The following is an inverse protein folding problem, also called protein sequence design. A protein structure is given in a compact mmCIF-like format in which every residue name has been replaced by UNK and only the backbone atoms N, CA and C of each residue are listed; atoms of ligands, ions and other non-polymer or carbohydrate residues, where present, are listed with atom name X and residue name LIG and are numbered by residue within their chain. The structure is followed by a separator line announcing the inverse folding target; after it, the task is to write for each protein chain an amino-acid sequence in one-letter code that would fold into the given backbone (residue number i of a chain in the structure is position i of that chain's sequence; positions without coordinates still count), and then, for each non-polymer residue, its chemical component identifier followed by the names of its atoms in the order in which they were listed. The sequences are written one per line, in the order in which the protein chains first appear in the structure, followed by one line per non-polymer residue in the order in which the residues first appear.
data_IF_697131415052
#
_entry.id   IF_697131415052
#
_cell.length_a   1.000
_cell.length_b   1.000
_cell.length_c   1.000
_cell.angle_alpha   90.00
_cell.angle_beta   90.00
_cell.angle_gamma   90.00
#
_symmetry.space_group_name_H-M   'P 1'
#
loop_
_entity.id
_entity.type
_entity.pdbx_description
1 polymer ?
#
# COMPACT_ATOMS: atom_id res chain seq x y z
N UNK A 1 29.27 -55.51 -47.56
CA UNK A 1 30.20 -54.25 -47.62
C UNK A 1 28.76 -52.66 -46.78
N UNK A 2 29.59 -52.47 -46.08
CA UNK A 2 29.35 -50.74 -45.13
C UNK A 2 27.84 -50.54 -45.32
N UNK A 3 26.65 -50.75 -44.25
CA UNK A 3 25.92 -49.85 -43.90
C UNK A 3 26.30 -48.52 -42.94
N UNK A 4 26.22 -48.04 -43.92
CA UNK A 4 26.34 -46.58 -42.52
C UNK A 4 24.97 -45.54 -42.18
N UNK A 5 25.18 -45.56 -40.95
CA UNK A 5 24.22 -45.25 -39.59
C UNK A 5 23.87 -43.57 -39.92
N UNK A 6 22.74 -43.51 -39.96
CA UNK A 6 22.55 -41.74 -39.73
C UNK A 6 21.81 -41.62 -38.47
N UNK A 7 22.19 -41.05 -37.22
CA UNK A 7 21.49 -40.51 -36.09
C UNK A 7 20.81 -39.71 -36.92
N UNK A 8 19.58 -39.60 -36.17
CA UNK A 8 18.58 -38.55 -35.83
C UNK A 8 18.33 -37.55 -34.45
N UNK A 9 18.93 -36.19 -34.57
CA UNK A 9 19.15 -36.10 -33.21
C UNK A 9 17.02 -34.82 -32.78
N UNK A 10 16.62 -35.52 -32.11
CA UNK A 10 15.34 -35.21 -31.92
C UNK A 10 15.38 -33.67 -30.78
N UNK A 11 15.63 -32.89 -30.86
CA UNK A 11 16.07 -31.44 -29.98
C UNK A 11 14.53 -31.40 -29.43
N UNK A 12 15.00 -31.44 -28.03
CA UNK A 12 14.17 -31.18 -27.12
C UNK A 12 14.00 -29.99 -26.72
N UNK A 13 12.62 -28.97 -26.86
CA UNK A 13 11.77 -27.97 -26.46
C UNK A 13 12.23 -27.75 -25.30
N UNK A 14 13.18 -27.24 -24.40
CA UNK A 14 12.82 -26.83 -23.47
C UNK A 14 11.86 -25.67 -23.00
N UNK A 15 10.80 -25.92 -22.38
CA UNK A 15 9.89 -24.69 -21.89
C UNK A 15 10.47 -23.89 -20.82
N UNK A 16 11.03 -22.73 -21.27
CA UNK A 16 11.16 -21.58 -20.35
C UNK A 16 10.52 -21.18 -19.50
N UNK A 17 10.54 -21.64 -18.24
CA UNK A 17 9.98 -21.44 -16.82
C UNK A 17 9.54 -19.85 -17.13
N UNK A 18 8.52 -19.12 -16.74
CA UNK A 18 8.30 -17.75 -16.65
C UNK A 18 9.04 -16.99 -15.74
N UNK A 19 9.59 -15.52 -16.52
CA UNK A 19 10.74 -14.98 -15.66
C UNK A 19 9.64 -13.85 -14.34
N UNK A 20 9.91 -14.58 -12.97
CA UNK A 20 9.54 -13.92 -11.62
C UNK A 20 9.29 -12.28 -12.19
N UNK A 21 8.73 -11.52 -12.45
CA UNK A 21 8.85 -10.23 -12.34
C UNK A 21 9.41 -9.64 -11.32
N UNK A 22 10.20 -8.47 -11.19
CA UNK A 22 11.10 -8.00 -10.01
C UNK A 22 10.04 -7.90 -9.20
N UNK A 23 10.43 -8.07 -7.77
CA UNK A 23 9.58 -7.76 -6.48
C UNK A 23 8.40 -6.81 -6.16
N UNK A 24 9.09 -5.37 -7.10
CA UNK A 24 8.49 -4.25 -6.83
C UNK A 24 7.00 -3.86 -7.65
N UNK A 25 6.74 -5.16 -8.66
CA UNK A 25 6.27 -5.23 -9.28
C UNK A 25 4.76 -6.12 -8.55
N UNK A 26 5.03 -6.67 -7.81
CA UNK A 26 4.47 -7.72 -7.49
C UNK A 26 2.61 -7.36 -7.17
N UNK A 27 2.65 -6.10 -6.74
CA UNK A 27 0.87 -5.41 -7.05
C UNK A 27 0.55 -5.59 -8.37
N UNK A 28 0.54 -5.70 -9.53
CA UNK A 28 0.20 -6.04 -10.88
C UNK A 28 -0.07 -7.32 -11.14
N UNK A 29 0.83 -8.63 -9.83
CA UNK A 29 0.05 -9.63 -9.88
C UNK A 29 -1.11 -9.48 -8.89
N UNK A 30 -1.05 -8.65 -7.52
CA UNK A 30 -2.00 -8.77 -6.60
C UNK A 30 -3.30 -8.32 -7.26
N UNK A 31 -3.16 -7.41 -8.08
CA UNK A 31 -4.42 -6.52 -8.86
C UNK A 31 -5.57 -7.58 -10.01
N UNK A 32 -4.72 -9.10 -10.34
CA UNK A 32 -5.09 -9.87 -11.64
C UNK A 32 -6.04 -10.79 -9.99
N UNK A 33 -5.15 -11.21 -8.64
CA UNK A 33 -5.90 -12.05 -7.59
C UNK A 33 -7.08 -11.55 -7.16
N UNK A 34 -8.18 -12.95 -7.41
CA UNK A 34 -9.29 -12.88 -7.27
C UNK A 34 -9.52 -13.06 -5.65
N UNK A 35 -8.35 -13.72 -5.20
CA UNK A 35 -9.04 -14.03 -3.64
C UNK A 35 -8.32 -12.13 -2.72
N UNK A 36 -7.82 -11.36 -3.55
CA UNK A 36 -7.30 -10.14 -2.71
C UNK A 36 -8.42 -9.21 -3.68
N UNK A 37 -8.99 -9.21 -4.60
CA UNK A 37 -10.11 -8.22 -5.01
C UNK A 37 -11.44 -8.14 -4.39
N UNK A 38 -11.48 -7.01 -3.93
CA UNK A 38 -12.94 -6.48 -2.99
C UNK A 38 -13.43 -5.61 -3.98
N UNK A 39 -13.22 -4.57 -4.98
CA UNK A 39 -14.14 -4.15 -5.84
C UNK A 39 -12.94 -3.67 -6.82
N UNK A 40 -13.79 -3.09 -8.38
CA UNK A 40 -13.09 -2.86 -9.45
C UNK A 40 -14.47 -1.71 -10.00
N UNK A 41 -14.01 -0.88 -10.74
CA UNK A 41 -14.66 -0.03 -11.57
C UNK A 41 -13.95 0.41 -12.66
N UNK A 42 -14.06 1.15 -13.67
CA UNK A 42 -13.58 1.21 -15.03
C UNK A 42 -12.44 2.22 -14.76
N UNK A 43 -12.10 2.49 -13.76
CA UNK A 43 -10.61 3.34 -13.48
C UNK A 43 -9.63 2.99 -12.74
N UNK A 44 -9.94 2.32 -11.56
CA UNK A 44 -9.15 1.62 -10.75
C UNK A 44 -9.82 0.47 -9.77
N UNK A 45 -8.80 -0.47 -9.60
CA UNK A 45 -9.36 -1.58 -8.62
C UNK A 45 -9.01 -1.51 -7.06
N UNK A 46 -9.74 -1.95 -6.46
CA UNK A 46 -9.81 -2.18 -4.91
C UNK A 46 -9.19 -3.29 -4.45
N UNK A 47 -8.10 -3.72 -3.81
CA UNK A 47 -7.72 -4.91 -3.36
C UNK A 47 -7.16 -4.94 -1.79
N UNK A 48 -7.41 -5.88 -1.36
CA UNK A 48 -6.70 -6.33 0.17
C UNK A 48 -4.99 -6.38 0.14
N UNK A 49 -3.95 -5.62 1.25
CA UNK A 49 -2.98 -5.41 1.66
C UNK A 49 -2.65 -6.98 1.90
N UNK A 50 -2.05 -7.63 1.30
CA UNK A 50 -1.29 -8.98 1.37
C UNK A 50 -0.82 -8.96 2.92
N UNK A 51 -0.26 -7.98 3.32
CA UNK A 51 0.40 -7.79 4.55
C UNK A 51 -0.13 -7.08 5.47
N UNK A 52 -1.04 -6.88 5.39
CA UNK A 52 -2.06 -5.44 6.34
C UNK A 52 -1.73 -5.35 7.57
N UNK A 53 -1.36 -3.82 8.15
CA UNK A 53 -0.63 -3.02 9.27
C UNK A 53 -1.67 -2.87 9.81
N UNK A 54 -3.51 -3.04 10.20
CA UNK A 54 -4.23 -3.28 10.93
C UNK A 54 -5.08 -4.00 10.68
N UNK A 55 -6.19 -4.18 11.05
CA UNK A 55 -7.59 -5.23 10.70
C UNK A 55 -7.98 -4.82 9.28
N UNK A 56 -7.96 -3.74 8.93
CA UNK A 56 -8.78 -3.09 8.22
C UNK A 56 -7.54 -2.73 7.00
N UNK A 57 -6.86 -3.25 6.06
CA UNK A 57 -6.43 -2.46 4.44
C UNK A 57 -5.91 -2.84 3.53
N UNK A 58 -6.54 -2.03 3.00
CA UNK A 58 -6.94 -1.69 1.74
C UNK A 58 -5.88 -1.23 0.66
N UNK A 59 -5.46 -1.45 -0.68
CA UNK A 59 -5.18 -0.23 -1.64
C UNK A 59 -5.82 -0.81 -2.67
N UNK A 60 -6.02 0.84 -3.17
CA UNK A 60 -6.99 1.32 -4.56
C UNK A 60 -5.45 1.71 -5.17
N UNK A 61 -5.60 0.91 -6.67
CA UNK A 61 -4.71 1.24 -7.46
C UNK A 61 -5.54 1.40 -8.53
N UNK A 62 -4.89 2.59 -9.55
CA UNK A 62 -5.46 3.29 -10.64
C UNK A 62 -4.96 1.90 -11.92
N UNK A 63 -5.92 1.58 -12.89
CA UNK A 63 -5.58 0.70 -14.31
C UNK A 63 -4.57 1.69 -15.14
N UNK A 64 -4.55 3.19 -14.78
CA UNK A 64 -3.97 3.64 -15.66
C UNK A 64 -2.36 3.15 -15.43
N UNK A 65 -1.05 3.42 -15.86
CA UNK A 65 -0.17 3.24 -16.09
C UNK A 65 0.68 4.17 -15.31
N UNK A 66 0.52 4.84 -13.75
CA UNK A 66 0.96 5.65 -12.75
C UNK A 66 2.20 4.93 -12.16
N UNK A 67 3.33 4.75 -12.33
CA UNK A 67 4.38 4.24 -11.32
C UNK A 67 4.33 4.73 -9.59
N UNK A 68 4.04 6.10 -9.70
CA UNK A 68 3.97 6.26 -7.80
C UNK A 68 3.44 7.37 -8.21
N UNK A 69 2.25 8.06 -6.86
CA UNK A 69 1.73 9.62 -6.57
C UNK A 69 2.71 10.95 -7.19
N UNK A 70 4.07 10.82 -6.94
CA UNK A 70 4.56 11.88 -7.69
C UNK A 70 4.79 11.98 -9.26
N UNK A 71 4.28 11.09 -9.77
CA UNK A 71 3.68 11.35 -11.01
C UNK A 71 2.26 11.65 -11.74
N UNK A 72 1.93 11.70 -11.01
CA UNK A 72 0.32 12.62 -10.77
C UNK A 72 0.49 13.92 -11.54
N UNK A 73 -0.21 14.22 -12.69
CA UNK A 73 -0.25 15.62 -12.65
C UNK A 73 -1.26 16.56 -13.20
N UNK A 74 -1.73 17.45 -13.13
CA UNK A 74 -2.74 18.40 -13.58
C UNK A 74 -4.13 17.59 -14.05
N UNK A 75 -3.74 17.13 -15.29
CA UNK A 75 -4.41 15.48 -15.96
C UNK A 75 -5.55 14.36 -15.38
N UNK A 76 -4.26 14.47 -14.19
CA UNK A 76 -5.24 13.13 -13.48
C UNK A 76 -5.77 13.44 -12.42
N UNK A 77 -6.66 14.68 -12.11
CA UNK A 77 -7.05 15.21 -10.82
C UNK A 77 -8.44 14.57 -10.44
N UNK A 78 -9.12 14.03 -11.65
CA UNK A 78 -10.36 13.37 -11.85
C UNK A 78 -10.02 12.04 -10.96
N UNK A 79 -9.16 11.31 -11.81
CA UNK A 79 -8.47 10.58 -10.93
C UNK A 79 -8.24 10.05 -9.87
N UNK A 80 -7.76 11.34 -9.02
CA UNK A 80 -7.20 11.45 -7.81
C UNK A 80 -8.03 11.25 -6.98
N UNK A 81 -9.18 12.40 -7.24
CA UNK A 81 -10.22 12.24 -6.32
C UNK A 81 -11.36 11.40 -6.65
N UNK A 82 -10.87 10.48 -7.76
CA UNK A 82 -12.00 9.66 -7.81
C UNK A 82 -11.67 8.26 -6.69
N UNK A 83 -10.53 7.89 -6.81
CA UNK A 83 -9.66 7.21 -6.07
C UNK A 83 -10.16 7.88 -4.34
N UNK A 84 -10.14 8.58 -4.02
CA UNK A 84 -10.50 9.38 -3.03
C UNK A 84 -11.57 9.63 -2.12
N UNK A 85 -12.65 9.38 -3.57
CA UNK A 85 -14.29 8.77 -3.77
C UNK A 85 -14.43 7.73 -2.85
N UNK A 86 -13.51 6.87 -4.05
CA UNK A 86 -14.13 4.98 -3.57
C UNK A 86 -13.42 4.72 -2.04
N UNK A 87 -12.61 5.56 -1.87
CA UNK A 87 -11.76 5.28 -0.71
C UNK A 87 -13.23 5.70 0.69
N UNK A 88 -13.76 6.75 0.42
CA UNK A 88 -14.27 7.17 1.53
C UNK A 88 -15.96 6.47 1.32
N UNK A 89 -16.22 5.85 0.28
CA UNK A 89 -17.36 4.93 0.43
C UNK A 89 -16.59 3.46 0.61
N UNK A 90 -15.60 2.94 1.19
CA UNK A 90 -14.95 1.86 1.12
C UNK A 90 -14.83 1.59 2.16
N UNK A 91 -14.80 3.18 3.49
CA UNK A 91 -14.67 3.07 5.05
C UNK A 91 -16.12 2.69 5.39
N UNK A 92 -17.26 3.73 4.59
CA UNK A 92 -18.42 3.37 4.92
C UNK A 92 -18.97 1.83 5.69
N UNK A 93 -18.55 1.17 5.19
CA UNK A 93 -18.83 -0.27 4.83
C UNK A 93 -18.44 -0.84 6.10
N UNK A 94 -17.25 0.01 6.82
CA UNK A 94 -16.90 -0.32 8.43
C UNK A 94 -17.12 0.39 9.24
N UNK A 95 -18.17 0.60 9.68
CA UNK A 95 -18.78 1.62 10.61
C UNK A 95 -18.07 1.71 12.22
N UNK A 96 -17.68 0.98 12.34
CA UNK A 96 -17.26 0.61 14.00
C UNK A 96 -16.04 1.29 13.96
N UNK A 97 -14.93 1.35 12.85
CA UNK A 97 -13.80 1.46 13.08
C UNK A 97 -13.23 3.34 12.03
N UNK A 98 -12.37 3.93 12.35
CA UNK A 98 -11.54 4.84 12.20
C UNK A 98 -10.39 5.18 11.07
N UNK A 99 -10.00 5.32 9.93
CA UNK A 99 -9.57 4.98 8.95
C UNK A 99 -8.50 6.49 8.52
N UNK A 100 -7.56 5.77 8.06
CA UNK A 100 -6.47 7.04 7.38
C UNK A 100 -6.38 6.49 5.88
N UNK A 101 -6.64 7.58 4.96
CA UNK A 101 -6.91 7.61 4.09
C UNK A 101 -5.27 8.38 2.85
N UNK A 102 -4.42 7.76 2.08
CA UNK A 102 -3.21 8.33 1.88
C UNK A 102 -1.81 7.77 1.76
N UNK A 103 -1.20 8.37 1.16
CA UNK A 103 0.07 7.63 0.56
C UNK A 103 1.09 7.72 1.04
N UNK A 104 2.68 6.56 0.82
CA UNK A 104 3.78 7.27 1.17
C UNK A 104 4.06 7.75 0.91
N UNK A 105 5.08 8.50 1.57
CA UNK A 105 5.61 10.00 0.67
C UNK A 105 7.06 9.27 -0.40
N UNK A 106 7.82 8.05 0.10
CA UNK A 106 8.29 7.34 -0.70
C UNK A 106 7.70 5.76 -0.61
N UNK A 107 7.56 5.54 -1.89
CA UNK A 107 6.10 4.22 -1.89
C UNK A 107 7.62 2.89 -2.25
N UNK A 108 7.38 2.08 -1.37
CA UNK A 108 7.91 0.79 -1.05
C UNK A 108 8.17 -0.46 -2.42
N UNK A 109 7.14 -0.02 -3.27
CA UNK A 109 6.45 -0.96 -4.64
C UNK A 109 6.33 0.05 -5.45
N UNK A 110 6.55 -0.31 -6.66
CA UNK A 110 6.18 0.28 -7.90
C UNK A 110 4.52 0.14 -8.53
N UNK A 111 4.12 0.48 -8.82
CA UNK A 111 2.49 0.86 -8.94
C UNK A 111 1.74 1.88 -8.34
N UNK A 112 1.47 3.14 -8.22
CA UNK A 112 0.67 3.87 -7.63
C UNK A 112 -0.54 3.23 -6.77
N UNK A 113 -0.56 3.28 -5.23
CA UNK A 113 -1.22 2.81 -4.44
C UNK A 113 -1.99 3.62 -3.69
N UNK A 114 -3.46 3.97 -3.21
CA UNK A 114 -3.97 4.70 -2.26
C UNK A 114 -4.17 3.75 -0.92
N UNK A 115 -3.24 3.86 0.26
CA UNK A 115 -3.98 3.05 1.62
C UNK A 115 -5.07 3.59 1.93
N UNK A 116 -6.05 2.74 2.28
CA UNK A 116 -6.93 2.98 2.85
C UNK A 116 -6.35 2.17 4.42
N UNK A 117 -6.66 2.56 5.21
CA UNK A 117 -6.32 1.56 6.68
C UNK A 117 -6.73 2.03 8.11
N UNK A 118 -7.20 0.84 8.75
CA UNK A 118 -7.67 1.54 10.14
C UNK A 118 -7.01 1.83 11.08
N UNK A 119 -7.14 2.60 12.06
CA UNK A 119 -6.11 2.95 12.83
C UNK A 119 -5.77 2.52 13.94
N UNK A 120 -6.52 0.95 14.17
CA UNK A 120 -5.92 -0.04 15.16
C UNK A 120 -5.02 -0.71 15.18
N UNK A 121 -4.16 -0.38 14.09
CA UNK A 121 -3.20 -1.30 13.89
C UNK A 121 -2.44 -2.40 14.74
N UNK A 122 -3.66 -3.38 14.57
CA UNK A 122 -3.74 -4.86 15.45
C UNK A 122 -3.21 -5.10 14.05
N UNK A 123 -2.35 -5.56 14.33
CA UNK A 123 -2.07 -6.99 13.21
C UNK A 123 -0.21 -7.60 13.55
N UNK A 124 -0.63 -8.76 13.04
CA UNK A 124 1.03 -10.01 12.86
C UNK A 124 1.78 -8.94 12.16
N UNK A 125 1.21 -8.54 11.30
CA UNK A 125 2.16 -8.09 10.10
C UNK A 125 3.02 -6.65 10.22
N UNK A 126 2.62 -5.98 11.29
CA UNK A 126 3.11 -4.64 11.99
C UNK A 126 4.40 -5.14 12.47
N UNK A 127 5.50 -5.30 12.08
CA UNK A 127 6.83 -5.88 13.02
C UNK A 127 7.63 -4.92 13.23
N UNK A 128 7.66 -3.58 12.22
CA UNK A 128 8.95 -3.19 12.33
C UNK A 128 8.83 -1.41 12.85
N UNK A 129 9.54 -0.64 13.53
CA UNK A 129 9.37 1.07 13.83
C UNK A 129 8.82 1.82 12.29
N UNK A 130 9.81 1.16 11.46
CA UNK A 130 9.63 1.56 9.84
C UNK A 130 8.11 1.23 9.68
N UNK A 131 7.59 0.08 9.67
CA UNK A 131 6.37 -0.13 9.57
C UNK A 131 4.81 0.73 10.27
N UNK A 132 5.26 1.26 11.41
CA UNK A 132 4.31 2.09 11.75
C UNK A 132 4.91 3.94 12.11
N UNK A 133 6.00 4.26 11.45
CA UNK A 133 6.27 5.33 11.51
C UNK A 133 5.78 5.49 10.36
N UNK A 134 6.02 4.43 8.65
CA UNK A 134 5.00 5.02 7.60
C UNK A 134 3.66 5.29 8.01
N UNK A 135 2.95 5.39 8.90
CA UNK A 135 1.86 5.49 8.89
C UNK A 135 1.32 6.40 9.73
N UNK A 136 1.91 6.71 10.84
CA UNK A 136 1.61 7.51 12.12
C UNK A 136 2.79 8.95 12.21
N UNK A 137 3.17 8.91 11.09
CA UNK A 137 4.30 10.42 11.07
C UNK A 137 3.93 10.71 9.34
N UNK A 138 4.00 12.18 9.48
CA UNK A 138 4.39 12.99 8.23
C UNK A 138 4.92 12.39 7.00
N UNK A 139 5.66 10.87 6.62
CA UNK A 139 5.35 10.09 5.92
C UNK A 139 4.64 9.49 5.28
N UNK A 140 3.50 9.33 6.04
CA UNK A 140 2.35 9.04 5.53
C UNK A 140 1.49 10.64 4.83
N UNK A 141 1.03 10.73 4.11
CA UNK A 141 0.59 12.17 3.39
C UNK A 141 -1.38 11.88 2.73
N UNK A 142 -2.10 12.71 3.63
CA UNK A 142 -3.12 12.24 2.89
C UNK A 142 -3.71 12.80 1.98
N UNK A 143 -4.64 11.89 1.42
CA UNK A 143 -5.21 11.96 0.17
C UNK A 143 -5.68 13.09 -0.01
N UNK A 144 -6.47 13.43 0.23
CA UNK A 144 -7.40 14.89 0.59
C UNK A 144 -6.63 15.99 0.43
N UNK A 145 -5.45 15.86 0.96
CA UNK A 145 -4.50 16.73 1.03
C UNK A 145 -3.69 17.15 -0.29
N UNK A 146 -3.63 15.89 -1.18
CA UNK A 146 -2.78 15.77 -2.60
C UNK A 146 -3.91 16.49 -3.09
N UNK A 147 -4.97 15.85 -3.04
CA UNK A 147 -6.34 16.17 -4.14
C UNK A 147 -6.37 17.86 -4.27
N UNK A 148 -6.73 18.90 -2.98
CA UNK A 148 -6.43 19.73 -3.04
C UNK A 148 -5.16 20.29 -3.62
N UNK A 149 -4.02 20.29 -2.77
CA UNK A 149 -2.92 20.56 -3.78
C UNK A 149 -2.75 20.66 -5.23
N UNK A 150 -3.29 19.76 -5.90
CA UNK A 150 -3.00 19.44 -7.02
C UNK A 150 -4.67 20.39 -7.47
N UNK A 151 -5.21 20.23 -7.56
CA UNK A 151 -6.15 21.10 -7.64
C UNK A 151 -6.09 22.94 -7.39
N UNK A 152 -5.29 23.06 -6.15
CA UNK A 152 -4.96 24.32 -6.09
C UNK A 152 -3.37 24.84 -6.94
N UNK A 153 -2.56 24.07 -7.08
CA UNK A 153 -1.41 24.41 -7.61
C UNK A 153 -1.33 23.92 -8.78
N UNK A 154 -2.07 22.51 -9.38
CA UNK A 154 -1.32 22.19 -10.65
C UNK A 154 -0.56 20.78 -10.48
N UNK A 155 0.20 20.84 -9.57
CA UNK A 155 1.53 20.08 -8.84
C UNK A 155 1.40 19.72 -7.72
N UNK A 156 2.28 18.31 -7.50
CA UNK A 156 2.20 18.06 -6.37
C UNK A 156 3.62 18.37 -5.42
N UNK A 157 3.43 18.87 -4.09
CA UNK A 157 5.27 18.71 -3.71
C UNK A 157 5.53 17.72 -3.27
N UNK A 158 6.83 17.00 -3.72
CA UNK A 158 7.44 15.98 -2.94
C UNK A 158 8.24 16.40 -1.73
N UNK A 159 8.08 15.29 -1.04
CA UNK A 159 8.95 15.23 0.33
C UNK A 159 10.28 14.61 0.21
N UNK A 160 11.47 15.32 0.47
CA UNK A 160 12.86 15.06 0.18
C UNK A 160 13.10 13.60 1.06
N UNK A 161 13.96 12.74 -0.24
CA UNK A 161 14.40 11.42 0.93
C UNK A 161 14.81 11.53 2.13
N UNK A 162 15.53 13.26 2.61
CA UNK A 162 16.24 13.11 3.62
C UNK A 162 14.88 13.38 4.79
N UNK A 163 14.40 13.94 4.17
CA UNK A 163 13.28 14.43 5.67
C UNK A 163 12.22 13.19 5.42
N UNK A 164 11.98 12.29 4.29
CA UNK A 164 11.14 11.01 4.36
C UNK A 164 11.58 10.15 5.37
N UNK A 165 13.40 10.14 5.46
CA UNK A 165 13.85 9.16 6.09
C UNK A 165 13.81 9.55 7.77
N UNK A 166 14.02 10.60 7.52
CA UNK A 166 13.77 11.66 9.04
C UNK A 166 12.52 11.23 9.78
N UNK A 167 11.48 10.69 9.64
CA UNK A 167 9.89 10.62 9.69
C UNK A 167 10.16 8.99 10.41
N UNK A 168 10.43 8.62 9.30
CA UNK A 168 10.64 6.61 9.55
C UNK A 168 11.49 6.10 10.44
N UNK A 169 12.77 7.21 11.07
CA UNK A 169 13.59 7.18 11.77
C UNK A 169 13.46 8.02 13.44
N UNK A 170 12.40 8.58 13.41
CA UNK A 170 11.81 9.07 14.54
C UNK A 170 11.51 7.89 15.55
N UNK A 171 11.51 8.52 16.83
CA UNK A 171 11.39 7.51 17.66
C UNK A 171 9.88 6.62 18.13
N UNK A 172 9.04 5.94 18.29
CA UNK A 172 7.95 4.86 18.52
C UNK A 172 6.78 6.27 19.24
N UNK A 173 6.00 7.23 19.05
CA UNK A 173 5.08 7.53 19.77
C UNK A 173 3.76 6.64 19.02
N UNK A 174 2.98 6.74 20.52
CA UNK A 174 1.42 6.45 20.26
C UNK A 174 0.34 7.38 19.04
N UNK A 175 -0.44 7.10 18.68
CA UNK A 175 -1.09 8.01 17.66
C UNK A 175 -2.21 8.88 18.16
N UNK A 176 -2.62 8.38 19.49
CA UNK A 176 -3.87 8.11 20.12
C UNK A 176 -3.11 8.95 21.68
N UNK A 177 -2.19 9.03 21.73
CA UNK A 177 -1.84 9.92 23.10
C UNK A 177 -0.32 9.92 23.42
N UNK A 178 0.20 10.65 24.33
CA UNK A 178 1.25 10.84 24.22
C UNK A 178 2.47 9.79 24.52
N UNK A 179 2.04 8.83 24.91
CA UNK A 179 3.37 7.88 25.20
C UNK A 179 3.95 7.20 23.93
N UNK A 180 5.27 7.20 24.62
CA UNK A 180 6.64 7.06 23.57
C UNK A 180 6.79 5.37 24.33
N UNK A 181 6.35 4.54 23.17
CA UNK A 181 7.04 3.12 23.99
C UNK A 181 8.27 2.69 23.60
N UNK A 182 9.36 2.19 24.31
CA UNK A 182 11.22 1.69 23.76
C UNK A 182 11.31 0.93 22.50
N UNK A 183 9.85 0.05 22.46
CA UNK A 183 9.73 -1.24 21.35
C UNK A 183 8.77 -1.33 20.64
N UNK A 184 8.68 -2.26 19.46
CA UNK A 184 7.37 -2.55 18.98
C UNK A 184 6.36 -3.56 19.91
N UNK A 185 6.87 -3.94 20.65
CA UNK A 185 6.44 -4.96 21.20
C UNK A 185 5.58 -4.14 22.52
N UNK A 186 6.11 -2.67 23.21
CA UNK A 186 5.85 -2.24 24.43
C UNK A 186 4.42 -1.49 23.34
N UNK A 187 4.67 -1.29 22.00
CA UNK A 187 3.58 -0.28 21.58
C UNK A 187 2.65 -1.08 21.50
N UNK A 188 2.52 -2.63 21.08
CA UNK A 188 1.28 -3.26 20.53
C UNK A 188 0.87 -3.90 21.83
N UNK A 189 1.28 -3.86 22.96
CA UNK A 189 0.61 -3.86 24.08
C UNK A 189 -0.23 -2.68 24.82
N UNK A 190 0.70 -1.68 24.44
CA UNK A 190 -0.08 -0.40 24.63
C UNK A 190 -1.30 -0.03 23.79
N UNK A 191 -1.48 -0.45 22.76
CA UNK A 191 -2.12 -0.61 21.99
C UNK A 191 -3.73 -1.25 22.24
N UNK A 192 -3.62 -2.46 22.42
CA UNK A 192 -4.25 -3.65 22.89
C UNK A 192 -4.99 -3.24 24.27
N UNK A 193 -4.48 -2.92 25.62
CA UNK A 193 -4.80 -2.51 26.90
C UNK A 193 -5.28 -0.95 26.47
N UNK A 194 -5.12 0.08 26.10
CA UNK A 194 -5.59 1.27 26.45
C UNK A 194 -6.31 1.41 24.85
N UNK A 195 -6.26 1.50 23.86
CA UNK A 195 -7.01 1.72 23.16
C UNK A 195 -7.80 0.99 22.08
N UNK A 196 -7.78 -0.39 22.56
CA UNK A 196 -8.67 -1.46 21.71
C UNK A 196 -9.26 -2.43 22.67
N UNK A 197 -9.06 -2.46 23.98
CA UNK A 197 -9.85 -2.99 24.85
C UNK A 197 -11.67 -3.02 24.61
N UNK A 198 -11.97 -4.57 24.56
CA UNK A 198 -13.15 -4.59 23.90
C UNK A 198 -14.47 -3.79 24.76
N UNK A 199 -15.07 -2.72 23.65
CA UNK A 199 -16.50 -3.02 23.93
C UNK A 199 -16.91 -4.38 23.01
N UNK A 200 -16.97 -5.05 23.98
CA UNK A 200 -17.96 -6.13 23.55
C UNK A 200 -19.24 -5.66 23.31
N UNK A 201 -20.01 -6.02 22.18
CA UNK A 201 -20.99 -5.63 21.52
C UNK A 201 -21.29 -7.41 21.20
#
# INVERSE_FOLDING_TARGET
MKRNGKKNLTKAVTATLPKKNHWSLGLLDSMKDPTLKVDEDDSVVVIKDKYPKARFHYLILPKENISTVWKIQKNHENLLWHMDDVAEELIKKHSGHKFLIGYHAVPSMQRMHLHVISTDFNSPCLKTKYHWNSFTTPFFISSKELCKQLKENGELKKISSTTAQKYLNSELKCHECSVKPKNMGDLKRHLLSSHLSEKQE
#
